data_IF_059808718622
#
_entry.id   IF_059808718622
#
_cell.length_a   1.000
_cell.length_b   1.000
_cell.length_c   1.000
_cell.angle_alpha   90.00
_cell.angle_beta   90.00
_cell.angle_gamma   90.00
#
_symmetry.space_group_name_H-M   'P 1'
#
loop_
_entity.id
_entity.type
_entity.pdbx_description
1 polymer ?
#
# COMPACT_ATOMS: atom_id res chain seq x y z
N UNK A 1 14.25 -2.31 1.88
CA UNK A 1 15.25 -2.74 0.77
C UNK A 1 15.50 -1.31 0.68
N UNK A 2 17.13 -0.69 0.48
CA UNK A 2 17.64 0.57 -0.07
C UNK A 2 17.50 0.73 -1.73
N UNK A 3 17.53 0.06 -2.17
CA UNK A 3 17.45 0.36 -3.95
C UNK A 3 16.15 0.68 -4.16
N UNK A 4 15.33 1.54 -3.93
CA UNK A 4 14.12 2.48 -4.65
C UNK A 4 14.44 2.45 -6.11
N UNK A 5 15.49 3.03 -6.10
CA UNK A 5 15.57 4.03 -7.27
C UNK A 5 16.20 3.07 -8.62
N UNK A 6 16.84 1.85 -8.01
CA UNK A 6 16.80 0.60 -9.20
C UNK A 6 15.91 0.05 -9.42
N UNK A 7 14.73 -0.15 -8.68
CA UNK A 7 13.45 -0.62 -8.65
C UNK A 7 12.82 -0.10 -9.66
N UNK A 8 12.79 1.14 -9.58
CA UNK A 8 11.74 2.37 -9.79
C UNK A 8 12.17 2.33 -11.59
N UNK A 9 13.50 2.45 -11.79
CA UNK A 9 13.88 2.01 -13.33
C UNK A 9 13.43 0.63 -13.62
N UNK A 10 13.94 -0.43 -13.14
CA UNK A 10 13.20 -1.46 -13.84
C UNK A 10 11.89 -1.78 -14.21
N UNK A 11 10.37 -1.35 -12.65
CA UNK A 11 9.25 -1.40 -13.38
C UNK A 11 9.06 -0.48 -14.50
N UNK A 12 9.50 1.02 -14.36
CA UNK A 12 9.04 2.19 -15.34
C UNK A 12 9.82 1.97 -16.67
N UNK A 13 11.47 1.44 -16.77
CA UNK A 13 11.49 1.65 -18.35
C UNK A 13 11.57 0.38 -18.79
N UNK A 14 11.22 -0.98 -18.16
CA UNK A 14 11.37 -2.02 -18.85
C UNK A 14 9.66 -2.94 -18.89
N UNK A 15 9.40 -3.12 -17.31
CA UNK A 15 7.94 -3.55 -17.14
C UNK A 15 6.97 -2.36 -17.52
N UNK A 16 7.11 -1.69 -17.95
CA UNK A 16 6.08 -0.48 -18.41
C UNK A 16 5.33 0.20 -17.37
N UNK A 17 5.11 0.14 -16.01
CA UNK A 17 4.53 0.84 -15.17
C UNK A 17 4.84 2.18 -15.15
N UNK A 18 3.92 2.66 -14.35
CA UNK A 18 4.28 4.38 -14.27
C UNK A 18 3.92 4.87 -12.51
N UNK A 19 5.14 6.03 -12.48
CA UNK A 19 4.24 6.15 -10.88
C UNK A 19 2.83 7.06 -10.71
N UNK A 20 2.20 6.55 -9.51
CA UNK A 20 1.25 7.17 -9.27
C UNK A 20 1.69 7.71 -7.97
N UNK A 21 1.82 7.55 -6.88
CA UNK A 21 2.49 7.88 -5.44
C UNK A 21 3.46 8.19 -5.30
N UNK A 22 4.24 8.94 -4.47
CA UNK A 22 5.56 9.19 -3.75
C UNK A 22 5.76 9.38 -2.67
N UNK A 23 6.63 9.01 -1.77
CA UNK A 23 6.60 10.21 -0.45
C UNK A 23 8.31 10.23 -0.32
N UNK A 24 8.65 11.26 -0.43
CA UNK A 24 9.68 11.97 -0.18
C UNK A 24 10.59 12.28 1.27
N UNK A 25 11.45 12.30 1.86
CA UNK A 25 12.27 12.93 3.24
C UNK A 25 12.31 14.31 2.95
N UNK A 26 12.80 14.81 3.96
CA UNK A 26 13.19 16.63 4.24
C UNK A 26 14.29 16.36 3.31
N UNK A 27 15.05 15.46 2.76
CA UNK A 27 16.13 16.25 1.87
C UNK A 27 15.40 15.87 0.16
N UNK A 28 14.55 15.69 -0.10
CA UNK A 28 13.85 15.12 -1.39
C UNK A 28 14.16 13.75 -1.53
N UNK A 29 14.65 12.78 -0.71
CA UNK A 29 14.89 11.94 -0.85
C UNK A 29 13.92 10.71 -0.86
N UNK A 30 13.80 9.99 -2.39
CA UNK A 30 12.08 9.32 -2.20
C UNK A 30 12.07 8.04 -1.22
N UNK A 31 11.49 7.84 -0.41
CA UNK A 31 11.45 6.64 0.73
C UNK A 31 10.39 5.43 0.25
N UNK A 32 9.43 5.78 -0.56
CA UNK A 32 8.12 5.22 -1.14
C UNK A 32 7.52 5.16 -2.28
N UNK A 33 7.35 4.36 -3.19
CA UNK A 33 7.03 5.04 -4.49
C UNK A 33 5.32 3.76 -4.99
N UNK A 34 4.87 4.13 -5.10
CA UNK A 34 3.65 3.37 -5.79
C UNK A 34 3.56 3.57 -7.23
N UNK A 35 3.60 2.38 -7.78
CA UNK A 35 3.62 1.96 -9.23
C UNK A 35 2.39 1.11 -9.51
N UNK A 36 1.43 1.83 -10.99
CA UNK A 36 0.51 1.27 -11.75
C UNK A 36 0.62 0.82 -13.03
N UNK A 37 -0.02 -0.32 -13.30
CA UNK A 37 0.00 -0.62 -14.68
C UNK A 37 -1.44 -0.47 -15.21
N UNK A 38 -2.60 0.20 -14.25
CA UNK A 38 -3.87 0.46 -14.85
C UNK A 38 -4.31 1.48 -13.81
N UNK A 39 -5.97 1.39 -14.09
CA UNK A 39 -5.99 2.94 -13.60
C UNK A 39 -6.60 2.90 -11.69
N UNK A 40 -6.20 1.88 -11.23
CA UNK A 40 -5.97 1.69 -9.47
C UNK A 40 -4.97 2.67 -9.38
N UNK A 41 -5.41 3.23 -7.91
CA UNK A 41 -4.09 3.72 -7.19
C UNK A 41 -2.57 3.61 -7.41
N UNK A 42 -2.38 1.79 -7.04
CA UNK A 42 -1.29 1.15 -7.23
C UNK A 42 -1.70 -0.13 -7.71
N UNK A 43 -0.60 -0.75 -8.29
CA UNK A 43 -0.65 -2.26 -8.62
C UNK A 43 0.26 -2.88 -7.67
N UNK A 44 1.56 -2.55 -7.12
CA UNK A 44 2.89 -2.29 -6.59
C UNK A 44 3.23 -1.29 -5.69
N UNK A 45 3.68 -1.59 -4.31
CA UNK A 45 3.95 -0.16 -4.03
C UNK A 45 5.74 -0.73 -3.16
N UNK A 46 6.77 -0.09 -3.28
CA UNK A 46 8.06 -0.49 -2.56
C UNK A 46 8.33 0.98 -1.75
N UNK A 47 8.95 0.68 -0.19
CA UNK A 47 9.14 1.42 0.83
C UNK A 47 10.40 0.91 1.24
N UNK A 48 10.97 1.75 1.59
CA UNK A 48 12.37 2.15 2.20
C UNK A 48 12.33 1.04 3.85
N UNK A 49 13.15 0.43 3.87
CA UNK A 49 13.47 -0.58 4.94
C UNK A 49 15.13 -1.05 4.77
N UNK A 50 15.59 -1.04 6.76
CA UNK A 50 17.05 -1.05 6.31
C UNK A 50 16.97 -2.70 6.07
N UNK A 51 16.23 -3.77 6.10
CA UNK A 51 16.18 -5.16 5.44
C UNK A 51 15.91 -5.33 4.12
N UNK A 52 16.38 -6.41 3.60
CA UNK A 52 15.81 -6.52 2.00
C UNK A 52 15.18 -7.75 2.29
N UNK A 53 14.24 -7.85 0.73
CA UNK A 53 13.36 -9.27 0.65
C UNK A 53 12.07 -9.64 2.08
N UNK A 54 12.00 -8.35 2.62
CA UNK A 54 10.78 -8.20 3.12
C UNK A 54 9.44 -7.84 2.40
N UNK A 55 8.52 -8.58 2.62
CA UNK A 55 7.44 -8.30 2.61
C UNK A 55 6.27 -7.41 3.39
N UNK A 56 6.11 -6.26 2.99
CA UNK A 56 5.10 -5.40 3.92
C UNK A 56 3.41 -5.70 4.34
N UNK A 57 2.78 -5.93 3.06
CA UNK A 57 1.63 -6.58 3.59
C UNK A 57 1.32 -7.00 1.60
N UNK A 58 -0.39 -7.71 1.66
CA UNK A 58 -0.83 -7.67 0.86
C UNK A 58 -2.26 -7.12 0.53
N UNK A 59 -2.71 -6.68 0.03
CA UNK A 59 -4.05 -5.61 -0.42
C UNK A 59 -4.75 -6.53 -0.73
N UNK A 60 -6.37 -6.59 -0.22
CA UNK A 60 -7.40 -7.11 -1.45
C UNK A 60 -8.18 -6.16 -1.37
N UNK A 61 -9.20 -5.75 -2.56
CA UNK A 61 -10.21 -4.72 -2.61
C UNK A 61 -11.70 -5.22 -2.24
N UNK A 62 -12.23 -4.51 -1.59
CA UNK A 62 -13.94 -4.12 -1.36
C UNK A 62 -14.26 -2.95 -1.94
N UNK A 63 -15.40 -3.53 -1.77
CA UNK A 63 -16.12 -2.02 -2.93
C UNK A 63 -16.92 -1.09 -2.13
N UNK A 64 -17.10 -1.44 -0.76
CA UNK A 64 -17.45 -0.07 0.14
C UNK A 64 -16.96 -0.07 1.13
N UNK A 65 -17.30 1.14 1.98
CA UNK A 65 -16.95 1.22 3.35
C UNK A 65 -17.24 0.35 4.24
N UNK A 66 -18.32 0.25 4.28
CA UNK A 66 -19.55 -1.10 5.31
C UNK A 66 -18.79 -2.68 4.67
N UNK A 67 -18.33 -2.95 3.89
CA UNK A 67 -17.18 -4.53 3.79
C UNK A 67 -15.90 -4.06 4.40
N UNK A 68 -15.38 -3.00 4.46
CA UNK A 68 -14.38 -2.80 4.97
C UNK A 68 -14.50 -2.87 6.69
N UNK A 69 -15.86 -2.35 6.94
CA UNK A 69 -16.34 -2.66 8.61
C UNK A 69 -16.37 -3.62 8.82
N UNK A 70 -17.50 -4.59 7.76
CA UNK A 70 -17.56 -6.06 7.70
C UNK A 70 -16.72 -6.72 8.42
N UNK A 71 -15.59 -6.64 7.50
CA UNK A 71 -14.17 -7.27 7.52
C UNK A 71 -13.53 -7.39 9.14
N UNK A 72 -13.76 -5.79 9.51
CA UNK A 72 -13.39 -5.59 11.18
C UNK A 72 -13.93 -6.56 11.82
N UNK A 73 -15.27 -6.70 11.54
CA UNK A 73 -15.82 -7.63 12.82
C UNK A 73 -16.05 -8.79 12.66
N UNK A 74 -15.56 -9.03 11.02
CA UNK A 74 -15.32 -11.04 11.20
C UNK A 74 -13.95 -11.08 11.85
N UNK A 75 -12.59 -10.13 11.15
CA UNK A 75 -11.65 -10.20 12.44
C UNK A 75 -11.95 -10.09 13.62
N UNK A 76 -12.67 -9.09 14.01
CA UNK A 76 -13.10 -9.73 15.81
C UNK A 76 -13.49 -10.38 16.51
N UNK A 77 -14.29 -10.88 15.44
CA UNK A 77 -14.52 -12.21 16.01
C UNK A 77 -13.73 -13.95 16.31
N UNK A 78 -12.52 -13.48 15.63
CA UNK A 78 -11.32 -14.26 15.87
C UNK A 78 -10.40 -13.56 16.81
N UNK A 79 -9.08 -14.90 17.01
CA UNK A 79 -7.51 -14.28 17.69
C UNK A 79 -6.73 -13.79 16.49
N UNK A 80 -7.09 -13.27 15.52
CA UNK A 80 -6.47 -12.25 14.47
C UNK A 80 -6.20 -10.95 14.75
N UNK A 81 -4.49 -10.74 14.70
CA UNK A 81 -3.48 -9.91 15.44
C UNK A 81 -4.04 -8.63 14.36
N UNK A 82 -5.22 -7.34 15.16
CA UNK A 82 -4.89 -6.10 14.69
C UNK A 82 -4.17 -4.91 14.48
N UNK A 83 -3.63 -4.82 13.26
CA UNK A 83 -2.26 -3.81 13.50
C UNK A 83 -2.61 -2.52 13.45
N UNK A 84 -3.60 -2.20 12.71
CA UNK A 84 -4.48 -0.60 12.79
C UNK A 84 -5.56 -0.89 11.92
N UNK A 85 -6.57 -0.48 13.13
CA UNK A 85 -8.07 -0.20 12.96
C UNK A 85 -8.81 0.30 11.95
N UNK A 86 -10.08 0.09 11.30
CA UNK A 86 -10.47 0.64 10.44
C UNK A 86 -9.90 2.59 10.39
N UNK A 87 -9.70 2.29 9.27
CA UNK A 87 -9.06 3.70 8.80
C UNK A 87 -9.00 4.57 7.72
N UNK A 88 -9.12 5.77 7.05
CA UNK A 88 -8.54 6.45 5.47
C UNK A 88 -7.17 6.59 5.45
N UNK A 89 -6.92 6.20 4.64
CA UNK A 89 -5.10 6.95 3.66
C UNK A 89 -5.72 8.34 3.76
N UNK A 90 -4.03 8.89 3.78
CA UNK A 90 -3.87 10.12 3.40
C UNK A 90 -3.63 10.15 1.61
N UNK A 91 -2.37 9.12 1.50
CA UNK A 91 -2.02 8.79 0.47
C UNK A 91 -2.93 7.55 0.17
N UNK A 92 -3.02 7.18 -1.09
CA UNK A 92 -4.15 6.60 -2.12
C UNK A 92 -5.60 6.98 -1.65
N UNK A 93 -5.88 7.82 -0.50
CA UNK A 93 -7.08 7.73 -0.36
C UNK A 93 -8.30 6.58 0.16
N UNK A 94 -7.31 6.00 0.32
CA UNK A 94 -8.38 4.34 0.27
C UNK A 94 -8.73 4.37 1.84
N UNK A 95 -9.98 3.50 1.89
CA UNK A 95 -10.22 2.84 3.60
C UNK A 95 -9.99 1.96 3.66
N UNK A 96 -9.78 1.19 4.90
CA UNK A 96 -8.41 0.01 5.02
C UNK A 96 -8.37 -0.34 6.07
N UNK A 97 -8.31 -1.25 6.55
CA UNK A 97 -7.79 -1.81 7.93
C UNK A 97 -6.48 -2.79 7.56
N UNK A 98 -5.49 -3.03 8.45
CA UNK A 98 -4.57 -3.90 8.32
C UNK A 98 -4.34 -5.03 9.44
N UNK A 99 -4.42 -6.50 9.21
CA UNK A 99 -4.19 -7.48 9.86
C UNK A 99 -3.09 -8.54 10.16
N UNK A 100 -3.01 -9.36 10.94
CA UNK A 100 -2.19 -10.59 11.07
C UNK A 100 -2.75 -12.08 10.33
N UNK A 101 -2.19 -12.58 9.84
CA UNK A 101 -3.01 -14.05 9.31
C UNK A 101 -2.37 -14.69 9.65
N UNK A 102 -2.36 -16.28 10.66
CA UNK A 102 -2.11 -17.29 11.33
C UNK A 102 -0.49 -17.26 10.87
N UNK A 103 0.02 -17.15 9.96
CA UNK A 103 1.28 -17.47 9.56
C UNK A 103 2.76 -16.14 9.55
N UNK A 104 1.69 -14.77 10.31
CA UNK A 104 1.86 -14.07 10.45
C UNK A 104 2.36 -12.93 9.55
N UNK A 105 1.84 -13.02 8.05
CA UNK A 105 2.13 -11.85 7.18
C UNK A 105 1.07 -10.59 7.51
N UNK A 106 1.01 -9.96 7.23
CA UNK A 106 0.12 -8.16 7.50
C UNK A 106 -0.53 -8.76 6.08
N UNK A 107 -1.75 -8.38 6.07
CA UNK A 107 -2.84 -8.07 5.59
C UNK A 107 -3.43 -6.79 5.09
N UNK A 108 -3.94 -6.53 4.07
CA UNK A 108 -4.79 -5.74 4.11
C UNK A 108 -6.08 -5.83 3.39
N UNK A 109 -7.25 -5.25 4.27
CA UNK A 109 -8.53 -5.13 2.70
C UNK A 109 -8.81 -3.62 2.84
N UNK A 110 -8.87 -3.21 1.83
CA UNK A 110 -9.15 -2.06 1.45
C UNK A 110 -10.56 -1.61 0.34
N UNK A 111 -10.76 -0.13 0.58
CA UNK A 111 -12.34 0.15 -0.49
C UNK A 111 -11.68 1.46 -1.04
N UNK A 112 -11.69 2.01 -1.96
CA UNK A 112 -11.37 3.84 -2.51
C UNK A 112 -10.19 3.41 -3.75
N UNK A 113 -10.16 4.42 -4.04
CA UNK A 113 -10.40 5.36 -5.50
C UNK A 113 -9.59 4.51 -6.70
N UNK A 114 -10.07 3.98 -7.77
CA UNK A 114 -10.07 3.99 -8.79
C UNK A 114 -9.92 5.32 -9.72
N UNK A 115 -8.62 5.94 -10.11
CA UNK A 115 -8.17 7.39 -10.95
C UNK A 115 -6.66 7.63 -10.62
N UNK A 116 -6.23 8.24 -12.19
CA UNK A 116 -4.98 8.57 -12.53
C UNK A 116 -4.96 9.71 -12.09
N UNK A 117 -4.13 9.92 -10.73
CA UNK A 117 -3.24 11.14 -10.27
C UNK A 117 -2.28 11.18 -9.67
N UNK A 118 -1.46 11.68 -10.20
CA UNK A 118 0.27 11.98 -10.15
C UNK A 118 0.51 12.97 -8.31
N UNK A 119 0.62 12.54 -7.03
CA UNK A 119 0.91 13.15 -6.31
C UNK A 119 2.17 12.72 -5.90
N UNK A 120 2.84 14.13 -4.74
CA UNK A 120 4.31 13.75 -4.06
C UNK A 120 3.85 14.15 -3.08
N UNK A 121 4.40 13.42 -1.96
CA UNK A 121 4.13 13.59 -0.76
C UNK A 121 5.14 13.62 0.07
N UNK A 122 5.16 15.31 1.42
CA UNK A 122 6.63 15.17 1.74
C UNK A 122 6.28 14.99 3.17
N UNK A 123 7.32 14.62 4.16
CA UNK A 123 7.57 13.88 5.21
C UNK A 123 7.94 15.11 5.90
#
# INVERSE_FOLDING_TARGET
GDELPATYDLFTKVLGFYLAEQVLDENGTRVAQFLSLSTKAHDVAFIHHPEKGRLHHVSFHLETWEDVLRAADLISMTDTSIDIGPTRHGLTHGKTIYFFDPSGNRNEVFAGRLHKVNYSWHL
#
